data_IF_451491674485
#
_entry.id   IF_451491674485
#
_cell.length_a   1.000
_cell.length_b   1.000
_cell.length_c   1.000
_cell.angle_alpha   90.00
_cell.angle_beta   90.00
_cell.angle_gamma   90.00
#
_symmetry.space_group_name_H-M   'P 1'
#
loop_
_entity.id
_entity.type
_entity.pdbx_description
1 polymer ?
#
# COMPACT_ATOMS: atom_id res chain seq x y z
N UNK A 1 -11.72 15.94 4.63
CA UNK A 1 -11.63 14.17 4.03
C UNK A 1 -10.45 13.90 3.54
N UNK A 2 -9.56 13.05 3.90
CA UNK A 2 -8.40 13.12 2.86
C UNK A 2 -8.34 11.50 2.31
N UNK A 3 -9.56 10.62 2.48
CA UNK A 3 -9.89 9.51 1.41
C UNK A 3 -10.98 9.24 0.75
N UNK A 4 -10.40 9.04 -0.10
CA UNK A 4 -11.32 9.51 -1.68
C UNK A 4 -11.40 7.68 -1.85
N UNK A 5 -10.75 6.96 -1.87
CA UNK A 5 -11.14 5.93 -2.18
C UNK A 5 -10.61 4.69 -0.98
N UNK A 6 -11.31 3.54 -0.35
CA UNK A 6 -10.98 2.39 0.33
C UNK A 6 -11.20 1.02 -0.11
N UNK A 7 -10.21 0.09 -0.30
CA UNK A 7 -10.70 -1.20 -0.44
C UNK A 7 -9.78 -2.03 0.84
N UNK A 8 -10.17 -2.72 1.71
CA UNK A 8 -9.57 -3.29 2.63
C UNK A 8 -9.70 -5.13 2.60
N UNK A 9 -8.41 -5.46 2.38
CA UNK A 9 -8.24 -7.11 1.84
C UNK A 9 -7.31 -7.80 3.57
N UNK A 10 -8.60 -8.49 3.81
CA UNK A 10 -8.04 -9.23 5.34
C UNK A 10 -7.21 -10.05 4.87
N UNK A 11 -5.95 -10.50 5.93
CA UNK A 11 -5.11 -11.39 5.94
C UNK A 11 -5.57 -12.38 5.90
N UNK A 12 -4.79 -13.74 4.94
CA UNK A 12 -5.29 -15.47 4.29
C UNK A 12 -3.72 -15.53 4.48
N UNK A 13 -2.80 -14.91 5.44
CA UNK A 13 -1.29 -15.64 5.71
C UNK A 13 -1.69 -16.59 6.60
N UNK A 14 -1.10 -17.64 6.34
CA UNK A 14 -1.01 -19.05 7.61
C UNK A 14 0.48 -18.78 7.75
N UNK A 15 0.98 -18.97 8.94
CA UNK A 15 1.94 -19.17 9.82
C UNK A 15 2.80 -20.64 9.60
N UNK A 16 1.91 -21.71 9.40
CA UNK A 16 2.46 -22.93 9.48
C UNK A 16 2.37 -22.90 7.63
N UNK A 17 2.28 -22.73 6.90
CA UNK A 17 2.39 -22.57 5.59
C UNK A 17 3.83 -22.11 5.21
N UNK A 18 4.31 -23.66 4.75
CA UNK A 18 5.69 -23.28 3.90
C UNK A 18 5.84 -22.66 2.71
N UNK A 19 7.28 -21.65 2.93
CA UNK A 19 7.02 -21.18 1.55
C UNK A 19 6.85 -21.37 0.60
N UNK A 20 6.68 -20.71 -0.59
CA UNK A 20 5.75 -21.21 -1.55
C UNK A 20 6.70 -20.38 -2.85
N UNK A 21 7.14 -21.23 -4.06
CA UNK A 21 7.40 -20.22 -5.22
C UNK A 21 6.78 -19.98 -5.97
N UNK A 22 4.96 -19.77 -5.72
CA UNK A 22 4.05 -18.36 -6.70
C UNK A 22 4.48 -17.29 -5.92
N UNK A 23 4.71 -16.50 -7.09
CA UNK A 23 4.79 -15.18 -6.80
C UNK A 23 3.54 -14.59 -5.91
N UNK A 24 2.37 -15.18 -5.55
CA UNK A 24 1.68 -14.50 -4.78
C UNK A 24 1.89 -14.76 -3.29
N UNK A 25 2.51 -14.95 -2.90
CA UNK A 25 3.19 -15.38 -1.54
C UNK A 25 3.56 -14.09 -0.76
N UNK A 26 3.50 -13.35 -0.96
CA UNK A 26 3.64 -11.98 -0.11
C UNK A 26 1.93 -10.92 -0.54
N UNK A 27 1.14 -11.47 -0.95
CA UNK A 27 -0.55 -11.49 -1.21
C UNK A 27 -1.44 -11.42 -0.34
N UNK A 28 -0.72 -12.78 0.63
CA UNK A 28 -1.54 -13.19 1.95
C UNK A 28 -1.26 -12.10 2.59
N UNK A 29 -0.32 -11.81 3.09
CA UNK A 29 -0.62 -10.27 4.19
C UNK A 29 -2.14 -9.75 3.84
N UNK A 30 -2.67 -9.04 5.56
CA UNK A 30 -3.42 -8.00 5.41
C UNK A 30 -2.74 -6.97 4.71
N UNK A 31 -3.76 -5.77 3.60
CA UNK A 31 -3.40 -5.01 2.80
C UNK A 31 -4.64 -4.23 2.74
N UNK A 32 -4.73 -2.92 2.25
CA UNK A 32 -5.35 -1.60 1.84
C UNK A 32 -4.90 -1.11 0.65
N UNK A 33 -5.87 -0.80 -0.35
CA UNK A 33 -5.69 0.12 -1.50
C UNK A 33 -6.53 1.24 -0.98
N UNK A 34 -5.99 2.31 -1.18
CA UNK A 34 -6.05 3.14 -1.03
C UNK A 34 -6.07 4.54 -2.18
N UNK A 35 -7.15 5.55 -2.31
CA UNK A 35 -6.95 6.82 -2.87
C UNK A 35 -6.96 7.70 -1.90
N UNK A 36 -5.39 8.74 -1.37
CA UNK A 36 -6.04 9.59 -0.89
C UNK A 36 -5.48 11.14 -1.41
N UNK A 37 -6.18 11.96 -1.08
CA UNK A 37 -5.84 13.48 -1.31
C UNK A 37 -4.57 14.32 -0.51
N UNK A 38 -3.76 14.55 -1.01
CA UNK A 38 -2.59 14.80 -1.08
C UNK A 38 -2.73 16.52 -1.46
N UNK A 39 -2.25 17.66 -0.29
CA UNK A 39 -2.16 18.53 -0.39
C UNK A 39 -0.83 19.37 -1.22
N UNK A 40 -0.95 20.19 -2.13
CA UNK A 40 0.55 20.68 -2.33
C UNK A 40 1.13 21.63 -1.39
N UNK A 41 2.35 21.50 -0.65
CA UNK A 41 3.08 22.34 0.48
C UNK A 41 3.11 23.99 -0.47
N UNK A 42 2.92 24.32 -1.17
CA UNK A 42 3.96 25.51 -2.05
C UNK A 42 2.75 26.39 -2.62
N UNK A 43 2.63 27.47 -2.33
CA UNK A 43 1.80 28.51 -3.27
C UNK A 43 2.31 28.54 -4.65
N UNK A 44 2.27 27.54 -5.33
CA UNK A 44 1.90 27.60 -6.91
C UNK A 44 1.17 28.48 -7.23
N UNK A 45 1.56 30.07 -8.06
CA UNK A 45 0.91 30.55 -8.92
C UNK A 45 -0.17 30.78 -8.77
N UNK A 46 -1.44 32.23 -8.58
CA UNK A 46 -2.71 31.94 -8.59
C UNK A 46 -3.29 31.92 -9.92
N UNK A 47 -2.96 30.72 -10.83
CA UNK A 47 -4.98 30.63 -11.45
C UNK A 47 -4.66 28.92 -12.01
N UNK A 48 -6.01 28.45 -11.31
CA UNK A 48 -6.68 27.52 -12.07
C UNK A 48 -6.02 26.27 -11.45
N UNK A 49 -5.20 25.64 -10.78
CA UNK A 49 -5.11 24.13 -10.74
C UNK A 49 -5.86 23.77 -8.99
N UNK A 50 -6.10 22.42 -9.09
CA UNK A 50 -6.68 22.06 -8.01
C UNK A 50 -5.40 22.14 -6.94
N UNK A 51 -5.97 22.01 -5.44
CA UNK A 51 -4.96 22.71 -4.50
C UNK A 51 -4.56 21.10 -3.92
N UNK A 52 -4.79 20.16 -4.73
CA UNK A 52 -4.49 18.65 -4.34
C UNK A 52 -4.63 17.52 -5.73
N UNK A 53 -3.43 16.44 -5.14
CA UNK A 53 -3.75 15.68 -6.24
C UNK A 53 -4.19 14.03 -5.62
N UNK A 54 -4.99 13.69 -6.11
CA UNK A 54 -5.25 11.84 -6.14
C UNK A 54 -4.38 11.33 -6.03
N UNK A 55 -3.62 10.15 -4.76
CA UNK A 55 -2.43 9.35 -4.61
C UNK A 55 -2.76 8.23 -4.59
N UNK A 56 -2.47 7.38 -5.19
CA UNK A 56 -2.64 5.72 -5.01
C UNK A 56 -1.64 4.91 -3.58
N UNK A 57 -2.21 5.14 -2.83
CA UNK A 57 -1.34 4.17 -1.50
C UNK A 57 -1.55 2.75 -1.52
N UNK A 58 -1.05 2.10 -1.33
CA UNK A 58 -0.89 0.24 -1.04
C UNK A 58 -0.82 0.40 0.18
N UNK A 59 -0.96 -0.18 1.20
CA UNK A 59 -0.58 -0.35 2.75
C UNK A 59 -0.64 -1.66 2.32
N UNK A 60 0.35 -2.40 3.44
CA UNK A 60 0.29 -4.01 3.46
C UNK A 60 1.25 -4.18 4.85
N UNK A 61 0.46 -4.79 6.07
CA UNK A 61 0.73 -5.16 6.74
C UNK A 61 0.83 -6.76 7.51
N UNK A 62 2.35 -6.97 7.19
CA UNK A 62 2.79 -8.39 7.50
C UNK A 62 2.70 -8.40 9.31
N UNK A 63 2.91 -9.71 9.68
CA UNK A 63 3.74 -10.33 10.79
C UNK A 63 4.83 -9.69 11.10
N UNK A 64 4.70 -9.35 12.65
CA UNK A 64 6.45 -8.52 12.51
C UNK A 64 7.64 -9.66 12.36
N UNK A 65 7.52 -11.10 12.60
CA UNK A 65 8.10 -11.85 12.27
C UNK A 65 8.76 -12.40 10.88
N UNK A 66 7.60 -11.26 9.92
CA UNK A 66 7.44 -11.52 8.34
C UNK A 66 7.97 -10.32 7.73
N UNK A 67 8.53 -8.89 8.52
CA UNK A 67 8.77 -8.22 8.13
C UNK A 67 10.06 -7.39 7.23
N UNK A 68 11.07 -8.29 7.50
CA UNK A 68 12.10 -8.34 6.50
C UNK A 68 11.62 -8.92 5.32
N UNK A 69 10.70 -10.33 5.35
CA UNK A 69 10.61 -10.76 3.68
C UNK A 69 9.70 -10.03 3.19
N UNK A 70 8.92 -9.39 4.06
CA UNK A 70 7.68 -8.44 3.05
C UNK A 70 8.59 -7.22 2.38
N UNK A 71 9.52 -6.85 3.39
CA UNK A 71 10.47 -5.56 2.91
C UNK A 71 11.05 -5.98 1.73
N UNK A 72 11.84 -6.99 1.71
CA UNK A 72 12.49 -7.47 0.10
C UNK A 72 11.66 -7.96 -0.68
N UNK A 73 10.51 -8.36 -0.36
CA UNK A 73 9.43 -8.13 -1.87
C UNK A 73 8.89 -7.26 -1.98
N UNK A 74 7.97 -6.73 -1.22
CA UNK A 74 7.21 -5.18 -1.96
C UNK A 74 8.85 -4.20 -2.38
N UNK A 75 9.74 -4.52 -2.39
CA UNK A 75 10.91 -3.34 -2.29
C UNK A 75 10.91 -3.27 -4.11
N UNK A 76 10.79 -4.74 -4.39
CA UNK A 76 10.98 -4.94 -5.86
C UNK A 76 12.35 -4.91 -6.51
N UNK A 77 12.81 -5.33 -7.84
CA UNK A 77 11.77 -4.94 -8.61
C UNK A 77 11.09 -6.50 -9.20
N UNK A 78 9.89 -6.20 -10.06
CA UNK A 78 9.74 -7.63 -10.72
C UNK A 78 10.53 -7.86 -11.96
#
# INVERSE_FOLDING_TARGET
NILLYSDLQESTFDLRQLPTHRFEAMDHYSKCFLILKLKHEQETDVRTARDWKAVRVDLVVPPLERYAYALLGWTGST
#
